data_IF_142715508532
#
_entry.id   IF_142715508532
#
_cell.length_a   1.000
_cell.length_b   1.000
_cell.length_c   1.000
_cell.angle_alpha   90.00
_cell.angle_beta   90.00
_cell.angle_gamma   90.00
#
_symmetry.space_group_name_H-M   'P 1'
#
loop_
_entity.id
_entity.type
_entity.pdbx_description
1 polymer ?
#
# COMPACT_ATOMS: atom_id res chain seq x y z
N UNK A 1 -24.41 22.33 -5.12
CA UNK A 1 -23.31 21.06 -4.67
C UNK A 1 -22.26 21.77 -4.43
N UNK A 2 -22.20 22.94 -3.90
CA UNK A 2 -21.25 23.70 -3.23
C UNK A 2 -20.75 23.57 -1.85
N UNK A 3 -21.40 22.59 -1.14
CA UNK A 3 -21.11 22.27 0.47
C UNK A 3 -19.91 22.03 0.32
N UNK A 4 -19.14 20.76 -0.71
CA UNK A 4 -17.79 20.07 0.14
C UNK A 4 -16.75 21.35 -0.60
N UNK A 5 -16.62 22.21 -1.74
CA UNK A 5 -15.70 22.99 -1.89
C UNK A 5 -15.35 23.93 -1.10
N UNK A 6 -16.91 24.80 -0.57
CA UNK A 6 -16.99 25.69 0.50
C UNK A 6 -16.66 25.28 1.84
N UNK A 7 -16.26 23.95 2.41
CA UNK A 7 -16.26 23.65 3.55
C UNK A 7 -14.76 23.45 2.83
N UNK A 8 -14.03 22.87 1.95
CA UNK A 8 -12.55 22.98 2.35
C UNK A 8 -11.80 24.33 1.94
N UNK A 9 -12.19 25.34 1.74
CA UNK A 9 -12.14 26.64 2.18
C UNK A 9 -11.77 27.03 3.42
N UNK A 10 -12.29 26.34 4.33
CA UNK A 10 -12.30 26.67 5.69
C UNK A 10 -10.78 25.97 6.04
N UNK A 11 -9.80 26.54 6.75
CA UNK A 11 -8.37 26.07 6.66
C UNK A 11 -8.56 24.76 7.57
N UNK A 12 -9.47 25.46 8.61
CA UNK A 12 -9.53 24.14 9.76
C UNK A 12 -9.80 22.87 9.47
N UNK A 13 -11.10 22.81 8.49
CA UNK A 13 -11.20 21.48 7.71
C UNK A 13 -10.60 21.35 6.22
N UNK A 14 -9.99 21.67 6.05
CA UNK A 14 -8.83 21.19 4.89
C UNK A 14 -7.83 20.53 5.88
N UNK A 15 -7.01 21.15 6.89
CA UNK A 15 -6.35 20.66 7.91
C UNK A 15 -6.47 19.22 7.90
N UNK A 16 -7.67 19.14 8.93
CA UNK A 16 -8.59 17.73 9.29
C UNK A 16 -8.38 16.83 7.99
N UNK A 17 -9.02 17.20 6.78
CA UNK A 17 -9.09 16.31 5.74
C UNK A 17 -7.57 16.22 5.40
N UNK A 18 -6.66 17.14 5.37
CA UNK A 18 -5.28 16.77 4.72
C UNK A 18 -4.65 15.74 5.76
N UNK A 19 -5.01 15.53 7.05
CA UNK A 19 -4.75 14.65 7.89
C UNK A 19 -5.28 13.62 8.16
N UNK A 20 -6.37 13.37 7.90
CA UNK A 20 -7.02 12.37 7.85
C UNK A 20 -6.80 11.42 5.94
N UNK A 21 -6.04 11.82 5.18
CA UNK A 21 -5.49 11.52 4.07
C UNK A 21 -4.14 10.81 4.38
N UNK A 22 -3.68 11.80 5.05
CA UNK A 22 -2.11 11.44 5.69
C UNK A 22 -2.32 10.07 6.63
N UNK A 23 -2.81 10.30 7.00
CA UNK A 23 -3.31 8.58 8.31
C UNK A 23 -3.52 7.61 7.40
N UNK A 24 -4.60 7.98 6.12
CA UNK A 24 -5.09 7.02 5.50
C UNK A 24 -3.81 6.38 4.38
N UNK A 25 -3.16 7.30 3.93
CA UNK A 25 -1.99 6.38 3.59
C UNK A 25 -0.80 5.65 4.14
N UNK A 26 -0.61 6.44 5.36
CA UNK A 26 0.54 5.62 6.11
C UNK A 26 -0.36 4.26 7.17
N UNK A 27 -1.22 4.37 7.97
CA UNK A 27 -1.57 3.97 8.79
C UNK A 27 -1.88 2.33 8.47
N UNK A 28 -2.74 2.23 7.28
CA UNK A 28 -2.73 0.67 6.43
C UNK A 28 -1.72 0.14 5.95
N UNK A 29 -0.44 0.80 5.37
CA UNK A 29 0.92 0.37 5.39
C UNK A 29 1.29 -0.33 6.41
N UNK A 30 1.59 0.35 7.52
CA UNK A 30 2.03 -0.25 8.89
C UNK A 30 1.55 -1.42 9.70
N UNK A 31 0.28 -1.01 9.66
CA UNK A 31 -0.83 -1.98 9.90
C UNK A 31 -0.68 -3.31 9.04
N UNK A 32 -0.32 -3.99 7.81
CA UNK A 32 -0.42 -4.34 6.76
C UNK A 32 0.92 -5.21 7.17
N UNK A 33 2.22 -3.98 7.20
CA UNK A 33 3.56 -4.57 7.05
C UNK A 33 3.73 -5.32 8.59
N UNK A 34 3.00 -4.82 9.88
CA UNK A 34 3.48 -5.53 11.26
C UNK A 34 2.31 -6.71 11.02
N UNK A 35 0.92 -6.78 10.82
CA UNK A 35 0.46 -7.97 10.42
C UNK A 35 0.73 -9.14 9.64
N UNK A 36 1.77 -8.72 8.33
CA UNK A 36 2.18 -9.65 7.74
C UNK A 36 3.73 -10.21 8.56
N UNK A 37 4.72 -9.45 9.33
CA UNK A 37 5.60 -10.12 9.84
C UNK A 37 4.95 -10.91 11.05
N UNK A 38 4.01 -10.23 11.66
CA UNK A 38 3.91 -11.31 13.37
C UNK A 38 3.05 -12.71 12.49
N UNK A 39 2.33 -12.40 11.51
CA UNK A 39 2.31 -13.84 11.04
C UNK A 39 2.75 -14.50 9.72
N UNK A 40 3.71 -14.75 9.44
CA UNK A 40 4.10 -15.69 8.15
C UNK A 40 5.53 -16.08 8.83
N UNK A 41 6.13 -15.95 9.65
CA UNK A 41 6.94 -16.70 10.57
C UNK A 41 6.19 -17.61 11.36
N UNK A 42 5.05 -17.91 11.47
CA UNK A 42 4.22 -18.94 11.80
C UNK A 42 4.24 -20.16 10.87
N UNK A 43 4.00 -19.89 9.98
CA UNK A 43 4.14 -20.96 8.64
C UNK A 43 5.82 -21.68 8.25
N UNK A 44 5.91 -22.47 8.08
CA UNK A 44 6.88 -23.49 7.71
C UNK A 44 7.47 -22.66 6.29
N UNK A 45 6.58 -22.60 5.12
CA UNK A 45 6.51 -21.86 3.81
C UNK A 45 6.96 -20.15 4.12
N UNK A 46 6.63 -19.43 5.39
CA UNK A 46 6.78 -18.54 5.57
C UNK A 46 8.31 -18.07 6.24
N UNK A 47 8.50 -18.65 6.68
CA UNK A 47 10.09 -19.08 7.06
C UNK A 47 11.23 -19.35 6.22
N UNK A 48 10.66 -19.88 5.23
CA UNK A 48 11.42 -20.62 3.87
C UNK A 48 11.42 -18.98 2.67
N UNK A 49 10.09 -18.50 2.61
CA UNK A 49 9.94 -17.00 1.70
C UNK A 49 11.42 -16.08 2.87
N UNK A 50 11.28 -16.04 3.85
CA UNK A 50 11.82 -15.16 5.13
C UNK A 50 13.28 -15.44 4.12
N UNK A 51 13.99 -16.39 4.55
CA UNK A 51 15.16 -16.77 4.81
C UNK A 51 15.53 -16.56 2.84
N UNK A 52 14.81 -17.15 2.00
CA UNK A 52 15.19 -16.43 0.52
C UNK A 52 15.40 -15.19 0.50
N UNK A 53 14.39 -14.36 1.00
CA UNK A 53 14.35 -12.50 1.53
C UNK A 53 16.33 -12.56 1.40
N UNK A 54 15.93 -12.87 2.64
CA UNK A 54 17.54 -12.84 3.63
C UNK A 54 18.79 -12.80 2.39
N UNK A 55 18.55 -13.95 1.86
CA UNK A 55 19.81 -14.58 0.91
C UNK A 55 19.35 -13.56 -0.51
N UNK A 56 18.56 -13.46 -0.94
CA UNK A 56 18.60 -12.07 -2.27
C UNK A 56 19.37 -10.89 -1.39
N UNK A 57 18.83 -10.57 -0.27
CA UNK A 57 19.73 -9.35 0.04
C UNK A 57 19.12 -8.03 -0.22
N UNK A 58 18.49 -7.11 0.88
CA UNK A 58 18.23 -5.42 0.39
C UNK A 58 19.51 -5.12 -0.31
N UNK A 59 19.86 -5.16 -1.21
CA UNK A 59 20.94 -3.66 -1.75
C UNK A 59 20.25 -2.17 -1.05
N UNK A 60 21.30 -1.70 -0.74
CA UNK A 60 21.44 -0.28 -0.30
C UNK A 60 21.47 0.84 -1.56
N UNK A 61 21.72 0.67 -2.98
CA UNK A 61 22.07 1.06 -3.65
C UNK A 61 20.84 0.81 -4.77
N UNK A 62 20.90 2.16 -5.17
CA UNK A 62 19.51 2.73 -6.18
C UNK A 62 19.81 1.99 -7.31
N UNK A 63 21.02 1.38 -7.77
CA UNK A 63 21.34 0.63 -9.24
C UNK A 63 20.71 -0.34 -9.22
N UNK A 64 20.64 -0.85 -7.83
CA UNK A 64 20.04 -2.53 -8.28
C UNK A 64 18.21 -2.74 -8.03
N UNK A 65 17.79 -1.35 -7.67
CA UNK A 65 16.17 -1.32 -8.05
C UNK A 65 15.44 -1.97 -8.92
N UNK A 66 15.87 -2.40 -10.08
CA UNK A 66 15.58 -3.12 -11.45
C UNK A 66 15.50 -4.21 -11.28
N UNK A 67 16.84 -4.78 -10.20
CA UNK A 67 16.95 -6.45 -9.64
C UNK A 67 16.35 -6.96 -9.23
N UNK A 68 16.34 -6.00 -7.67
CA UNK A 68 15.32 -6.08 -6.46
C UNK A 68 13.77 -5.97 -7.26
N UNK A 69 12.93 -5.52 -7.81
CA UNK A 69 11.80 -5.80 -8.56
C UNK A 69 11.68 -6.69 -9.50
N UNK A 70 13.07 -7.26 -10.27
CA UNK A 70 12.61 -8.60 -11.03
C UNK A 70 12.75 -9.94 -10.29
N UNK A 71 13.47 -9.44 -8.67
CA UNK A 71 13.38 -11.11 -7.98
C UNK A 71 11.98 -10.83 -6.91
N UNK A 72 11.81 -9.32 -6.97
CA UNK A 72 10.46 -9.40 -6.06
C UNK A 72 8.84 -10.57 -7.09
N UNK A 73 9.09 -10.07 -8.31
CA UNK A 73 8.04 -10.52 -9.27
C UNK A 73 7.98 -12.02 -9.32
N UNK A 74 9.55 -12.44 -9.43
CA UNK A 74 9.87 -13.88 -9.49
C UNK A 74 9.22 -14.41 -8.15
N UNK A 75 9.59 -13.66 -7.10
CA UNK A 75 9.44 -14.30 -6.07
C UNK A 75 7.38 -14.27 -5.88
N UNK A 76 6.59 -13.39 -6.35
CA UNK A 76 5.26 -13.31 -6.38
C UNK A 76 4.78 -14.56 -7.15
N UNK A 77 5.39 -15.04 -8.17
CA UNK A 77 5.16 -15.88 -9.61
C UNK A 77 5.37 -17.42 -8.60
N UNK A 78 6.04 -17.46 -7.62
CA UNK A 78 6.46 -18.50 -6.86
C UNK A 78 5.72 -18.88 -5.65
N UNK A 79 5.39 -17.95 -4.85
CA UNK A 79 4.35 -17.43 -4.02
C UNK A 79 2.94 -18.46 -4.93
N UNK A 80 2.39 -17.86 -5.92
CA UNK A 80 1.40 -17.92 -6.79
C UNK A 80 1.26 -19.66 -7.21
N UNK A 81 2.52 -20.14 -7.62
CA UNK A 81 2.82 -21.73 -8.17
C UNK A 81 2.83 -22.78 -6.65
N UNK A 82 2.69 -22.13 -5.66
CA UNK A 82 2.57 -22.36 -4.20
C UNK A 82 3.40 -23.20 -3.96
N UNK A 83 5.30 -23.10 -4.04
CA UNK A 83 6.05 -23.24 -3.79
C UNK A 83 6.39 -23.42 -2.24
N UNK A 84 5.84 -22.17 -1.86
CA UNK A 84 5.42 -21.68 -0.22
C UNK A 84 4.42 -22.51 0.56
N UNK A 85 3.21 -23.03 -0.23
CA UNK A 85 2.43 -23.66 0.36
C UNK A 85 1.29 -22.75 0.58
N UNK A 86 0.35 -23.41 0.88
CA UNK A 86 -1.54 -22.58 0.57
C UNK A 86 -1.54 -21.89 1.24
N UNK A 87 -0.95 -21.85 3.09
CA UNK A 87 -0.92 -21.27 3.82
C UNK A 87 -0.60 -19.60 3.15
N UNK A 88 0.69 -19.70 2.58
CA UNK A 88 1.51 -18.42 2.42
C UNK A 88 0.88 -17.52 1.02
N UNK A 89 0.28 -18.67 -0.10
CA UNK A 89 -0.56 -17.91 -0.96
C UNK A 89 -2.05 -17.28 -0.69
N UNK A 90 -2.53 -17.94 0.30
CA UNK A 90 -3.79 -17.44 0.82
C UNK A 90 -3.36 -16.10 2.17
N UNK A 91 -2.24 -15.68 2.39
CA UNK A 91 -1.96 -14.25 3.33
C UNK A 91 -1.81 -13.35 2.11
N UNK A 92 -0.56 -14.12 0.79
CA UNK A 92 -0.54 -13.09 0.02
C UNK A 92 -1.50 -12.67 -1.02
N UNK A 93 -2.63 -13.56 -0.83
CA UNK A 93 -4.13 -12.62 -1.45
C UNK A 93 -4.71 -11.60 -0.45
N UNK A 94 -4.75 -11.91 0.51
CA UNK A 94 -5.08 -11.58 1.29
C UNK A 94 -4.41 -9.46 1.50
N UNK A 95 -3.18 -9.73 1.38
CA UNK A 95 -2.40 -8.55 1.42
C UNK A 95 -2.99 -7.96 -0.14
N UNK A 96 -2.96 -8.52 -0.97
CA UNK A 96 -3.62 -8.07 -2.54
C UNK A 96 -4.71 -7.35 -2.32
N UNK A 97 -6.27 -8.00 -1.71
CA UNK A 97 -7.09 -7.34 -1.24
C UNK A 97 -7.24 -6.02 -0.84
N UNK A 98 -6.62 -6.14 0.44
CA UNK A 98 -6.46 -4.96 1.08
C UNK A 98 -5.55 -3.88 0.57
N UNK A 99 -4.35 -4.20 0.02
CA UNK A 99 -3.72 -3.36 -0.76
C UNK A 99 -4.47 -2.78 -2.10
N UNK A 100 -5.66 -3.37 -2.54
CA UNK A 100 -6.00 -3.22 -3.75
C UNK A 100 -7.02 -2.42 -3.03
N UNK A 101 -8.13 -2.35 -2.15
CA UNK A 101 -9.38 -1.86 -1.33
C UNK A 101 -8.96 -0.38 -1.15
N UNK A 102 -7.29 -0.58 -0.77
CA UNK A 102 -6.66 0.72 0.10
C UNK A 102 -6.11 1.86 -1.54
N UNK A 103 -5.74 1.60 -2.12
CA UNK A 103 -5.34 1.95 -3.74
C UNK A 103 -6.49 2.91 -4.15
N UNK A 104 -7.78 1.95 -4.14
CA UNK A 104 -9.08 2.85 -4.44
C UNK A 104 -9.32 3.75 -3.59
N UNK A 105 -9.34 3.62 -2.39
CA UNK A 105 -9.76 4.52 -1.51
C UNK A 105 -8.69 5.81 -1.66
N UNK A 106 -7.59 6.06 -1.66
CA UNK A 106 -6.44 6.64 -2.06
C UNK A 106 -6.92 7.31 -3.42
N UNK A 107 -7.16 6.51 -4.46
CA UNK A 107 -7.74 7.46 -5.75
C UNK A 107 -8.53 8.23 -5.70
N UNK A 108 -10.17 7.53 -4.66
CA UNK A 108 -10.78 8.27 -4.64
C UNK A 108 -10.56 9.46 -3.88
N UNK A 109 -10.34 9.71 -2.28
CA UNK A 109 -9.97 10.86 -1.85
C UNK A 109 -8.93 11.62 -2.32
N UNK A 110 -8.12 11.32 -3.30
CA UNK A 110 -6.82 12.43 -3.80
C UNK A 110 -7.61 13.06 -5.15
N UNK A 111 -8.36 12.11 -6.04
CA UNK A 111 -9.53 12.70 -6.54
C UNK A 111 -10.41 13.80 -6.15
N UNK A 112 -11.31 13.82 -5.11
CA UNK A 112 -11.74 14.66 -4.72
C UNK A 112 -11.15 15.96 -4.80
N UNK A 113 -9.57 15.55 -3.91
CA UNK A 113 -8.91 16.80 -3.94
C UNK A 113 -8.73 17.46 -5.25
N UNK A 114 -8.19 17.05 -6.06
CA UNK A 114 -8.14 17.29 -7.38
C UNK A 114 -9.03 18.08 -7.96
N UNK A 115 -10.18 17.81 -7.35
CA UNK A 115 -11.06 18.00 -8.52
C UNK A 115 -12.24 19.17 -7.60
N UNK A 116 -11.72 19.62 -6.27
CA UNK A 116 -12.09 20.66 -5.58
C UNK A 116 -10.96 21.49 -5.90
N UNK A 117 -9.95 21.30 -5.94
CA UNK A 117 -8.85 22.43 -6.89
C UNK A 117 -8.84 22.94 -7.94
N UNK A 118 -9.59 22.00 -8.71
CA UNK A 118 -9.64 22.79 -10.52
C UNK A 118 -10.90 23.37 -10.14
N UNK A 119 -12.15 22.93 -9.48
CA UNK A 119 -13.14 23.71 -9.49
C UNK A 119 -12.78 25.18 -8.80
N UNK A 120 -12.13 25.42 -7.97
CA UNK A 120 -12.21 26.93 -6.69
C UNK A 120 -11.15 27.82 -8.44
N UNK A 121 -9.86 27.16 -8.53
CA UNK A 121 -9.39 27.99 -9.30
C UNK A 121 -9.76 28.23 -10.82
N UNK A 122 -11.16 27.54 -11.12
CA UNK A 122 -11.96 28.18 -12.51
C UNK A 122 -13.56 29.18 -12.29
N UNK A 123 -13.33 29.23 -11.02
CA UNK A 123 -14.76 30.30 -10.42
C UNK A 123 -13.50 31.33 -9.45
N UNK A 124 -12.29 31.39 -9.62
CA UNK A 124 -11.80 32.94 -8.88
C UNK A 124 -11.11 33.33 -10.07
#
# INVERSE_FOLDING_TARGET
MDSIAAALANPTVYWTYFALCFAVLVLPMIALAWWYHANIHKTPGGRALMRRQYEVGVSRRPTDAGRMLRAAVEMGGDIESDVYGAPVRRMQHRVYVVTGVWLAMVAVMFGILIWADTVNHATG
#
